data_IF_972418624756
#
_entry.id   IF_972418624756
#
_cell.length_a   1.000
_cell.length_b   1.000
_cell.length_c   1.000
_cell.angle_alpha   90.00
_cell.angle_beta   90.00
_cell.angle_gamma   90.00
#
_symmetry.space_group_name_H-M   'P 1'
#
loop_
_entity.id
_entity.type
_entity.pdbx_description
1 polymer ?
#
# COMPACT_ATOMS: atom_id res chain seq x y z
N UNK A 1 7.06 -45.25 7.67
CA UNK A 1 6.43 -44.63 6.71
C UNK A 1 7.82 -44.62 5.65
N UNK A 2 8.31 -45.36 4.67
CA UNK A 2 9.72 -44.95 3.98
C UNK A 2 8.60 -44.21 2.81
N UNK A 3 9.46 -43.13 2.32
CA UNK A 3 9.01 -42.09 1.40
C UNK A 3 9.31 -43.13 0.24
N UNK A 4 7.85 -42.69 -1.02
CA UNK A 4 8.36 -43.48 -2.35
C UNK A 4 9.89 -43.58 -2.95
N UNK A 5 10.66 -42.68 -2.70
CA UNK A 5 11.66 -42.36 -3.55
C UNK A 5 12.51 -43.27 -2.95
N UNK A 6 12.10 -43.76 -1.47
CA UNK A 6 13.34 -44.83 -1.06
C UNK A 6 13.49 -46.03 -1.78
N UNK A 7 12.16 -46.75 -1.71
CA UNK A 7 11.43 -47.98 -2.54
C UNK A 7 12.06 -48.00 -4.08
N UNK A 8 12.07 -46.80 -4.78
CA UNK A 8 12.68 -46.96 -6.04
C UNK A 8 14.66 -46.88 -6.02
N UNK A 9 14.54 -46.15 -5.37
CA UNK A 9 16.14 -46.26 -4.64
C UNK A 9 16.86 -47.31 -4.90
N UNK A 10 15.96 -48.52 -3.52
CA UNK A 10 16.50 -49.84 -3.50
C UNK A 10 16.56 -50.40 -4.40
N UNK A 11 14.98 -50.45 -5.68
CA UNK A 11 14.95 -51.21 -6.66
C UNK A 11 15.83 -50.68 -8.07
N UNK A 12 16.85 -49.86 -8.17
CA UNK A 12 17.87 -49.42 -8.87
C UNK A 12 19.33 -50.37 -7.78
N UNK A 13 19.46 -49.81 -6.69
CA UNK A 13 20.30 -50.62 -6.38
C UNK A 13 20.43 -52.11 -6.67
N UNK A 14 19.55 -52.84 -6.18
CA UNK A 14 19.35 -54.10 -5.82
C UNK A 14 19.47 -54.87 -7.95
N UNK A 15 19.03 -53.72 -8.83
CA UNK A 15 19.32 -54.25 -10.15
C UNK A 15 20.40 -53.83 -10.54
N UNK A 16 21.38 -52.87 -10.02
CA UNK A 16 22.48 -52.53 -10.11
C UNK A 16 23.89 -54.00 -9.65
N UNK A 17 23.20 -54.34 -8.16
CA UNK A 17 23.64 -55.34 -7.83
C UNK A 17 23.74 -56.39 -8.47
N UNK A 18 22.94 -57.23 -8.77
CA UNK A 18 22.22 -57.97 -9.92
C UNK A 18 22.83 -57.98 -11.12
N UNK A 19 23.38 -56.87 -11.95
CA UNK A 19 23.97 -56.66 -13.09
C UNK A 19 25.43 -57.13 -12.69
N UNK A 20 25.56 -56.33 -11.63
CA UNK A 20 27.54 -56.92 -11.05
C UNK A 20 27.70 -58.11 -11.19
N UNK A 21 27.10 -58.85 -10.15
CA UNK A 21 26.84 -60.14 -9.48
C UNK A 21 27.17 -61.06 -10.97
N UNK A 22 26.91 -61.00 -12.03
CA UNK A 22 26.33 -61.51 -13.04
C UNK A 22 27.17 -61.06 -14.00
N UNK A 23 28.06 -59.70 -14.22
CA UNK A 23 29.14 -59.68 -14.80
C UNK A 23 30.89 -60.21 -14.02
N UNK A 24 30.86 -60.20 -12.59
CA UNK A 24 31.59 -60.66 -11.96
C UNK A 24 32.25 -62.49 -11.72
N UNK A 25 30.46 -63.20 -11.66
CA UNK A 25 30.57 -64.67 -11.41
C UNK A 25 30.85 -65.74 -12.92
N UNK A 26 30.01 -64.75 -14.08
CA UNK A 26 30.49 -65.69 -15.27
C UNK A 26 31.46 -65.62 -16.01
N UNK A 27 32.04 -65.74 -16.01
CA UNK A 27 33.56 -66.25 -17.45
C UNK A 27 32.94 -66.10 -18.77
N UNK A 28 32.21 -66.36 -19.12
CA UNK A 28 31.32 -66.58 -20.56
C UNK A 28 29.60 -66.17 -20.37
N UNK A 29 29.43 -65.23 -20.05
CA UNK A 29 27.83 -64.26 -20.22
C UNK A 29 27.63 -63.88 -21.41
N UNK A 30 26.53 -64.67 -22.00
CA UNK A 30 26.31 -64.06 -23.54
C UNK A 30 25.81 -62.17 -23.71
N UNK A 31 26.04 -61.69 -24.64
CA UNK A 31 25.61 -60.66 -24.52
C UNK A 31 23.89 -60.72 -24.56
N UNK A 32 23.49 -61.22 -24.63
CA UNK A 32 21.85 -60.77 -24.71
C UNK A 32 21.60 -60.68 -23.57
N UNK A 33 22.28 -61.39 -22.38
CA UNK A 33 21.94 -61.47 -21.14
C UNK A 33 22.28 -60.11 -20.38
N UNK A 34 23.30 -59.81 -20.57
CA UNK A 34 23.72 -58.22 -20.02
C UNK A 34 22.97 -57.06 -20.64
N UNK A 35 22.70 -56.92 -21.98
CA UNK A 35 22.31 -56.27 -22.51
C UNK A 35 20.32 -56.10 -21.81
N UNK A 36 19.57 -56.91 -21.33
CA UNK A 36 18.57 -57.73 -20.91
C UNK A 36 18.66 -57.07 -19.89
N UNK A 37 19.61 -57.17 -18.51
CA UNK A 37 19.71 -56.84 -17.66
C UNK A 37 19.97 -55.07 -17.35
N UNK A 38 21.34 -54.33 -18.10
CA UNK A 38 21.38 -53.36 -18.80
C UNK A 38 20.18 -52.43 -19.26
N UNK A 39 19.18 -53.26 -19.58
CA UNK A 39 17.93 -52.50 -20.14
C UNK A 39 17.45 -52.65 -19.09
N UNK A 40 16.84 -53.41 -17.87
CA UNK A 40 16.51 -53.60 -16.46
C UNK A 40 16.71 -52.10 -15.43
N UNK A 41 17.78 -51.72 -15.73
CA UNK A 41 18.48 -51.52 -15.01
C UNK A 41 18.20 -49.86 -15.23
N UNK A 42 18.35 -49.93 -16.59
CA UNK A 42 17.90 -48.43 -17.44
C UNK A 42 16.80 -47.91 -17.21
N UNK A 43 15.63 -48.93 -17.57
CA UNK A 43 13.89 -48.44 -16.98
C UNK A 43 13.52 -47.90 -15.42
N UNK A 44 14.74 -49.10 -14.24
CA UNK A 44 14.47 -48.79 -13.08
C UNK A 44 14.79 -47.34 -12.79
N UNK A 45 16.23 -46.90 -13.13
CA UNK A 45 16.16 -45.38 -13.22
C UNK A 45 15.61 -44.05 -14.15
N UNK A 46 15.07 -44.53 -15.52
CA UNK A 46 14.06 -43.79 -16.00
C UNK A 46 13.11 -43.87 -15.25
N UNK A 47 12.46 -45.23 -14.46
CA UNK A 47 11.34 -44.50 -13.84
C UNK A 47 11.25 -43.98 -11.89
N UNK A 48 13.06 -43.84 -11.93
CA UNK A 48 13.38 -42.93 -10.72
C UNK A 48 13.21 -41.16 -11.38
N UNK A 49 13.61 -40.52 -12.42
CA UNK A 49 13.64 -39.61 -12.79
C UNK A 49 12.23 -39.29 -13.57
N UNK A 50 12.07 -39.90 -14.70
CA UNK A 50 10.81 -39.68 -14.76
C UNK A 50 9.67 -40.77 -15.63
N UNK A 51 8.80 -40.93 -14.96
CA UNK A 51 7.87 -42.52 -14.87
C UNK A 51 6.86 -42.01 -16.26
N UNK A 52 6.75 -40.98 -17.13
CA UNK A 52 5.59 -40.83 -17.83
C UNK A 52 6.06 -41.05 -19.68
N UNK A 53 7.96 -41.34 -19.52
CA UNK A 53 8.35 -40.83 -21.13
C UNK A 53 8.46 -42.56 -21.66
N UNK A 54 8.41 -43.73 -21.41
CA UNK A 54 8.73 -44.65 -21.87
C UNK A 54 7.58 -46.07 -21.29
N UNK A 55 6.31 -46.06 -20.98
CA UNK A 55 5.60 -46.86 -20.82
C UNK A 55 4.48 -46.43 -19.58
N UNK A 56 3.93 -47.54 -18.99
CA UNK A 56 2.80 -47.39 -18.30
C UNK A 56 3.51 -47.01 -16.57
N UNK A 57 2.72 -46.34 -15.65
CA UNK A 57 3.31 -45.35 -14.51
C UNK A 57 3.30 -46.58 -13.87
N UNK A 58 4.59 -47.22 -12.94
CA UNK A 58 4.43 -47.88 -11.76
C UNK A 58 3.92 -47.25 -10.52
N UNK A 59 3.22 -48.71 -10.11
CA UNK A 59 2.34 -48.19 -9.15
C UNK A 59 2.34 -49.19 -7.97
N UNK A 60 2.07 -48.89 -6.97
CA UNK A 60 2.49 -50.19 -6.01
C UNK A 60 0.83 -50.88 -5.21
N UNK A 61 1.20 -51.85 -4.14
CA UNK A 61 0.52 -52.92 -4.25
C UNK A 61 -1.04 -52.45 -3.76
N UNK A 62 -1.10 -51.04 -3.55
CA UNK A 62 -2.47 -50.36 -3.13
C UNK A 62 -2.72 -49.90 -4.51
N UNK A 63 -2.71 -49.87 -5.88
CA UNK A 63 -2.72 -49.15 -6.98
C UNK A 63 -2.42 -47.99 -7.39
N UNK A 64 -1.62 -46.95 -5.98
CA UNK A 64 -1.14 -45.52 -6.31
C UNK A 64 -0.21 -45.99 -7.05
N UNK A 65 0.37 -44.83 -8.17
CA UNK A 65 1.16 -44.06 -8.58
C UNK A 65 2.41 -43.04 -7.58
N UNK A 66 3.74 -44.18 -8.05
CA UNK A 66 4.61 -43.22 -6.76
C UNK A 66 4.95 -42.25 -6.96
N UNK A 67 4.99 -41.13 -6.29
CA UNK A 67 5.63 -39.90 -6.28
C UNK A 67 7.31 -40.10 -6.45
N UNK A 68 7.46 -39.07 -7.92
CA UNK A 68 9.08 -39.09 -8.25
C UNK A 68 9.63 -37.74 -7.89
N UNK A 69 11.36 -37.65 -8.74
CA UNK A 69 11.80 -36.69 -8.16
C UNK A 69 11.40 -35.53 -9.04
N UNK A 70 10.55 -35.34 -10.38
CA UNK A 70 10.12 -34.73 -11.31
C UNK A 70 8.87 -34.24 -10.74
N UNK A 71 8.27 -34.74 -10.08
CA UNK A 71 7.02 -34.51 -9.62
C UNK A 71 7.09 -33.96 -8.44
N UNK A 72 8.33 -34.04 -7.78
CA UNK A 72 8.42 -33.28 -6.27
C UNK A 72 9.43 -31.86 -6.71
N UNK A 73 9.84 -31.60 -7.93
CA UNK A 73 10.56 -30.44 -8.41
C UNK A 73 9.57 -29.60 -9.16
N UNK A 74 8.44 -30.20 -9.82
CA UNK A 74 7.65 -29.37 -10.74
C UNK A 74 6.23 -29.40 -10.78
N UNK A 75 5.57 -30.15 -9.16
CA UNK A 75 4.13 -29.36 -9.15
C UNK A 75 4.21 -28.62 -8.27
N UNK A 76 2.84 -28.07 -8.54
CA UNK A 76 2.48 -26.85 -7.16
C UNK A 76 2.92 -27.28 -5.96
N UNK A 77 2.59 -28.35 -5.56
CA UNK A 77 3.43 -29.08 -3.77
C UNK A 77 4.69 -29.38 -3.92
N UNK A 78 5.51 -28.97 -5.24
CA UNK A 78 7.25 -28.75 -5.53
C UNK A 78 7.84 -28.34 -4.25
N UNK A 79 8.77 -28.85 -3.39
CA UNK A 79 9.72 -28.29 -2.33
C UNK A 79 10.26 -27.15 -2.04
N UNK A 80 10.43 -26.23 -3.43
CA UNK A 80 10.80 -24.97 -3.89
C UNK A 80 9.54 -23.98 -3.41
N UNK A 81 8.44 -24.51 -3.66
CA UNK A 81 7.20 -23.51 -3.61
C UNK A 81 6.90 -23.96 -1.92
N UNK A 82 6.94 -25.21 -1.49
CA UNK A 82 6.08 -25.33 0.35
C UNK A 82 7.44 -24.60 1.10
N UNK A 83 8.69 -25.16 0.84
CA UNK A 83 9.58 -24.74 1.77
C UNK A 83 10.47 -22.70 1.74
N UNK A 84 9.73 -22.25 1.21
CA UNK A 84 9.90 -20.99 1.17
C UNK A 84 8.81 -19.92 1.42
N UNK A 85 7.31 -20.55 1.04
CA UNK A 85 6.09 -19.79 1.71
C UNK A 85 5.74 -19.66 2.61
N UNK A 86 6.12 -20.15 3.78
CA UNK A 86 5.37 -20.41 5.21
C UNK A 86 6.32 -20.77 6.34
N UNK A 87 7.37 -19.20 6.56
CA UNK A 87 7.65 -19.40 7.71
C UNK A 87 8.02 -17.72 7.84
N UNK A 88 7.24 -17.37 8.90
CA UNK A 88 7.43 -16.11 10.16
C UNK A 88 8.96 -15.91 9.21
N UNK A 89 8.91 -14.58 8.70
CA UNK A 89 10.08 -13.80 8.70
C UNK A 89 11.41 -14.12 7.45
N UNK A 90 10.08 -14.65 6.17
CA UNK A 90 11.20 -14.55 4.91
C UNK A 90 9.62 -13.73 3.83
N UNK A 91 9.28 -13.27 4.22
CA UNK A 91 8.05 -11.93 3.34
C UNK A 91 9.21 -10.74 2.83
N UNK A 92 8.77 -10.73 1.47
CA UNK A 92 8.62 -9.28 0.94
C UNK A 92 8.04 -8.26 0.91
N UNK A 93 8.84 -7.04 1.45
CA UNK A 93 7.71 -5.78 1.77
C UNK A 93 7.76 -4.85 0.88
N UNK A 94 6.65 -4.80 0.20
CA UNK A 94 6.25 -4.38 -1.23
C UNK A 94 5.64 -2.98 -0.43
N UNK A 95 5.54 -2.06 -1.29
CA UNK A 95 5.26 -0.43 -1.03
C UNK A 95 3.47 -0.15 -1.05
N UNK A 96 2.67 0.09 -0.39
CA UNK A 96 0.91 0.23 -0.63
C UNK A 96 0.97 0.81 -2.37
N UNK A 97 1.58 1.93 -2.58
CA UNK A 97 1.42 2.53 -3.75
C UNK A 97 1.47 1.86 -5.15
N UNK A 98 2.53 0.78 -5.11
CA UNK A 98 2.77 -0.21 -6.05
C UNK A 98 1.89 -1.18 -6.39
N UNK A 99 1.07 -2.00 -5.10
CA UNK A 99 0.20 -2.63 -5.44
C UNK A 99 -0.97 -2.60 -6.15
N UNK A 100 -1.27 -1.47 -6.40
CA UNK A 100 -2.38 -0.99 -8.02
C UNK A 100 -1.64 -2.09 -9.50
N UNK A 101 -0.11 -1.41 -9.39
CA UNK A 101 -0.08 -1.34 -10.49
C UNK A 101 0.69 -3.32 -10.85
N UNK A 102 0.84 -3.96 -9.80
CA UNK A 102 1.21 -4.97 -9.86
C UNK A 102 -0.46 -5.60 -9.89
N UNK A 103 -1.22 -5.35 -9.27
CA UNK A 103 -2.58 -5.76 -8.94
C UNK A 103 -2.33 -6.97 -8.16
N UNK A 104 -1.41 -6.39 -6.90
CA UNK A 104 -0.80 -6.96 -5.80
C UNK A 104 -2.15 -7.36 -4.36
N UNK A 105 -2.57 -8.80 -4.04
CA UNK A 105 -2.82 -8.38 -2.52
C UNK A 105 -2.10 -9.31 -1.44
N UNK A 106 -2.69 -9.01 -0.35
CA UNK A 106 -1.75 -9.47 0.74
C UNK A 106 -2.34 -11.18 1.24
N UNK A 107 -2.59 -11.46 0.29
CA UNK A 107 -3.69 -12.81 0.69
C UNK A 107 -2.94 -14.28 0.30
N UNK A 108 -2.29 -14.06 -0.09
CA UNK A 108 -0.92 -15.06 -0.46
C UNK A 108 0.02 -14.82 -1.47
N UNK A 109 0.11 -13.73 -2.25
CA UNK A 109 0.27 -13.46 -3.65
C UNK A 109 2.09 -13.84 -3.09
N UNK A 110 2.54 -14.46 -4.16
CA UNK A 110 4.19 -14.46 -4.38
C UNK A 110 4.66 -13.62 -5.44
N UNK A 111 5.96 -13.34 -5.43
CA UNK A 111 6.50 -12.64 -6.19
C UNK A 111 8.07 -12.42 -6.49
N UNK A 112 8.44 -12.50 -7.87
CA UNK A 112 10.00 -13.05 -8.46
C UNK A 112 10.39 -11.72 -7.76
N UNK A 113 11.91 -11.75 -7.60
CA UNK A 113 13.42 -11.24 -7.47
C UNK A 113 14.16 -11.58 -8.27
N UNK A 114 14.64 -10.22 -9.09
CA UNK A 114 15.32 -10.92 -10.47
C UNK A 114 17.01 -9.54 -10.03
N UNK A 115 17.84 -9.92 -10.05
CA UNK A 115 19.00 -9.27 -9.60
C UNK A 115 19.72 -8.81 -10.75
N UNK A 116 19.79 -7.74 -11.41
CA UNK A 116 20.92 -7.08 -12.77
C UNK A 116 22.24 -7.75 -12.40
N UNK A 117 22.99 -8.03 -13.30
CA UNK A 117 24.22 -8.40 -12.97
C UNK A 117 25.10 -7.76 -13.80
N UNK A 118 24.93 -6.89 -15.15
CA UNK A 118 25.45 -5.64 -15.98
C UNK A 118 25.14 -4.25 -15.59
N UNK A 119 26.22 -3.80 -16.47
CA UNK A 119 25.92 -2.35 -16.02
C UNK A 119 25.09 -1.45 -16.47
N UNK A 120 24.35 -2.25 -17.44
CA UNK A 120 23.39 -2.11 -18.78
C UNK A 120 22.37 -2.18 -17.92
N UNK A 121 21.48 -3.37 -17.32
CA UNK A 121 20.78 -3.97 -16.72
C UNK A 121 20.70 -2.73 -15.48
N UNK A 122 21.68 -2.60 -14.91
CA UNK A 122 21.61 -1.80 -13.60
C UNK A 122 20.81 -0.29 -13.58
N UNK A 123 21.60 0.09 -14.56
CA UNK A 123 21.01 1.85 -15.44
C UNK A 123 19.85 1.57 -15.85
N UNK A 124 19.60 0.48 -16.76
CA UNK A 124 18.22 0.12 -16.70
C UNK A 124 17.01 0.08 -16.16
N UNK A 125 16.93 -0.88 -14.97
CA UNK A 125 16.61 -0.88 -13.63
C UNK A 125 16.24 0.14 -13.00
N UNK A 126 17.12 1.02 -13.12
CA UNK A 126 17.29 2.87 -12.28
C UNK A 126 16.69 3.52 -12.32
N UNK A 127 17.05 3.59 -14.04
CA UNK A 127 16.31 4.91 -15.01
C UNK A 127 15.35 4.30 -15.17
N UNK A 128 14.73 3.36 -16.07
CA UNK A 128 13.38 3.15 -16.88
C UNK A 128 12.66 2.53 -15.77
N UNK A 129 12.84 1.69 -14.87
CA UNK A 129 11.96 0.35 -14.05
C UNK A 129 11.68 1.18 -13.01
N UNK A 130 12.84 2.25 -12.13
CA UNK A 130 12.29 2.48 -10.80
C UNK A 130 10.89 2.96 -10.62
N UNK A 131 10.50 2.60 -9.65
CA UNK A 131 8.66 3.02 -9.28
C UNK A 131 8.35 4.75 -8.93
N UNK A 132 9.19 5.59 -8.61
CA UNK A 132 9.17 6.82 -8.77
C UNK A 132 9.35 7.81 -10.36
N UNK A 133 9.52 7.35 -11.24
CA UNK A 133 9.43 7.53 -12.24
C UNK A 133 8.31 6.75 -13.36
N UNK A 134 7.58 5.77 -12.77
CA UNK A 134 6.55 4.92 -13.34
C UNK A 134 5.08 5.39 -12.62
N UNK A 135 4.93 6.22 -12.43
CA UNK A 135 3.85 6.94 -11.78
C UNK A 135 2.55 7.07 -12.15
N UNK A 136 2.46 7.07 -13.89
CA UNK A 136 1.39 7.14 -14.28
C UNK A 136 1.45 5.69 -15.46
N UNK A 137 0.08 5.09 -15.46
CA UNK A 137 -0.53 4.02 -16.60
C UNK A 137 0.02 4.33 -17.74
N UNK A 138 0.78 3.66 -18.41
CA UNK A 138 1.50 3.90 -20.03
C UNK A 138 0.47 3.10 -21.23
N UNK A 139 -0.98 2.88 -20.48
CA UNK A 139 -1.82 2.74 -21.62
C UNK A 139 -3.16 4.07 -21.45
N UNK A 140 -3.19 4.04 -20.52
CA UNK A 140 -4.67 5.31 -20.46
C UNK A 140 -3.83 7.04 -20.12
N UNK A 141 -2.90 7.01 -19.17
CA UNK A 141 -1.63 8.31 -18.68
C UNK A 141 -2.26 8.69 -17.10
N UNK A 142 -3.62 7.96 -16.54
CA UNK A 142 -3.95 7.67 -14.90
C UNK A 142 -2.91 7.48 -14.24
N UNK A 143 -2.86 8.15 -13.03
CA UNK A 143 -1.71 7.75 -12.36
C UNK A 143 -2.33 6.39 -11.69
N UNK A 144 -1.42 5.73 -11.58
CA UNK A 144 -1.02 3.95 -10.74
C UNK A 144 -0.67 4.62 -9.00
N UNK A 145 0.22 4.95 -8.95
CA UNK A 145 0.79 5.41 -7.63
C UNK A 145 0.19 6.14 -6.72
N UNK A 146 -1.62 5.99 -6.36
CA UNK A 146 -2.43 6.97 -5.86
C UNK A 146 -2.66 6.12 -4.30
N UNK A 147 -2.65 7.27 -3.19
CA UNK A 147 -2.85 6.35 -1.90
C UNK A 147 -4.64 5.78 -2.22
N UNK A 148 -4.73 4.81 -1.47
CA UNK A 148 -5.84 3.89 -1.85
C UNK A 148 -6.01 3.64 -0.09
N UNK A 149 -7.59 2.78 -0.27
CA UNK A 149 -8.34 2.31 0.89
C UNK A 149 -7.76 3.10 2.25
N UNK A 150 -7.06 2.63 3.48
CA UNK A 150 -6.84 3.04 4.62
C UNK A 150 -6.11 4.68 4.33
N UNK A 151 -5.36 4.77 3.44
CA UNK A 151 -4.77 6.52 2.96
C UNK A 151 -5.97 7.14 2.54
N UNK A 152 -6.08 7.09 1.90
CA UNK A 152 -7.53 7.49 1.56
C UNK A 152 -8.83 8.12 2.60
N UNK A 153 -9.05 6.78 3.53
CA UNK A 153 -10.16 6.95 4.69
C UNK A 153 -8.86 8.03 5.51
N UNK A 154 -7.87 7.95 5.48
CA UNK A 154 -7.13 9.24 6.60
C UNK A 154 -6.72 9.95 6.09
N UNK A 155 -6.47 10.70 4.79
CA UNK A 155 -6.68 12.14 3.92
C UNK A 155 -8.37 12.38 4.54
N UNK A 156 -9.04 11.77 4.46
CA UNK A 156 -10.57 12.32 4.02
C UNK A 156 -10.99 12.30 5.58
N UNK A 157 -10.62 11.86 7.18
CA UNK A 157 -10.69 12.06 8.39
C UNK A 157 -9.82 13.55 8.64
N UNK A 158 -8.80 13.51 8.34
CA UNK A 158 -8.17 14.68 8.17
C UNK A 158 -8.11 16.23 7.56
N UNK A 159 -9.51 16.00 6.53
CA UNK A 159 -10.10 16.81 5.61
C UNK A 159 -11.14 17.07 5.89
N UNK A 160 -12.18 15.78 7.07
CA UNK A 160 -13.33 16.20 7.09
C UNK A 160 -13.55 17.11 8.35
N UNK A 161 -13.51 18.13 8.15
CA UNK A 161 -14.38 19.26 8.83
C UNK A 161 -15.16 19.49 9.03
N UNK A 162 -15.93 20.08 9.98
CA UNK A 162 -17.54 20.24 10.26
C UNK A 162 -17.63 21.38 9.24
N UNK A 163 -17.74 21.41 7.84
CA UNK A 163 -18.70 22.20 7.19
C UNK A 163 -19.23 23.55 7.34
N UNK A 164 -19.86 23.64 8.57
CA UNK A 164 -20.15 24.71 9.13
C UNK A 164 -19.49 25.96 8.31
N UNK A 165 -20.02 26.59 7.65
CA UNK A 165 -19.45 28.30 6.94
C UNK A 165 -19.99 29.08 7.90
N UNK A 166 -19.14 29.95 7.75
CA UNK A 166 -19.38 31.27 8.57
C UNK A 166 -20.57 31.49 8.92
N UNK A 167 -21.33 31.46 7.93
CA UNK A 167 -22.76 31.99 7.48
C UNK A 167 -23.70 31.06 8.95
N UNK A 168 -23.68 30.07 9.03
CA UNK A 168 -23.91 29.03 9.91
C UNK A 168 -24.19 28.77 11.23
N UNK A 169 -22.61 29.58 11.59
CA UNK A 169 -22.37 29.85 13.29
C UNK A 169 -22.68 31.17 13.39
N UNK A 170 -23.36 32.08 12.80
CA UNK A 170 -23.33 33.58 12.89
C UNK A 170 -25.26 33.52 13.20
N UNK A 171 -26.02 32.77 11.77
CA UNK A 171 -26.63 33.60 11.55
C UNK A 171 -27.74 31.91 11.74
N UNK A 172 -27.82 31.53 12.51
CA UNK A 172 -28.77 30.05 13.21
C UNK A 172 -30.16 31.04 13.63
N UNK A 173 -31.11 31.02 12.87
CA UNK A 173 -32.31 32.13 13.73
C UNK A 173 -33.44 30.96 13.85
N UNK A 174 -32.95 30.08 13.79
CA UNK A 174 -34.04 28.60 14.28
C UNK A 174 -33.57 27.93 15.83
N UNK A 175 -34.00 28.98 16.65
CA UNK A 175 -34.60 28.63 18.28
C UNK A 175 -35.29 29.59 18.95
N UNK A 176 -36.69 30.43 18.11
CA UNK A 176 -37.63 31.17 18.53
C UNK A 176 -38.57 30.41 18.63
N UNK A 177 -38.84 29.24 19.74
CA UNK A 177 -40.24 28.56 20.20
C UNK A 177 -39.93 28.63 22.27
N UNK A 178 -39.94 28.90 22.78
CA UNK A 178 -40.71 29.14 24.29
C UNK A 178 -39.78 29.05 25.17
N UNK A 179 -39.30 30.11 25.87
CA UNK A 179 -39.09 30.26 27.46
C UNK A 179 -39.83 31.64 27.41
N UNK A 180 -40.80 31.27 28.28
CA UNK A 180 -41.45 32.51 29.33
C UNK A 180 -40.72 32.56 30.73
N UNK A 181 -40.44 33.88 30.99
CA UNK A 181 -40.00 33.87 32.40
C UNK A 181 -39.00 33.10 33.29
N UNK A 182 -37.64 33.77 32.85
CA UNK A 182 -36.81 34.05 34.27
C UNK A 182 -35.92 34.86 34.24
N UNK A 183 -35.95 36.29 34.72
CA UNK A 183 -34.83 37.44 35.36
C UNK A 183 -34.69 36.46 36.11
N UNK A 184 -33.23 36.04 35.57
CA UNK A 184 -31.76 35.98 36.59
C UNK A 184 -30.65 36.93 35.62
N UNK A 185 -30.18 37.83 36.33
CA UNK A 185 -28.88 38.67 36.06
C UNK A 185 -27.81 37.56 35.91
N UNK A 186 -27.50 36.84 35.37
CA UNK A 186 -26.35 36.26 35.02
C UNK A 186 -25.92 36.43 33.11
N UNK A 187 -25.55 37.61 33.13
CA UNK A 187 -24.16 37.77 31.96
C UNK A 187 -23.73 36.24 31.44
N UNK A 188 -24.15 35.81 30.98
CA UNK A 188 -23.48 34.62 30.18
C UNK A 188 -24.67 34.17 28.37
N UNK A 189 -25.13 35.51 28.04
CA UNK A 189 -25.70 35.47 27.14
C UNK A 189 -24.49 35.49 26.09
N UNK A 190 -23.56 34.92 24.84
CA UNK A 190 -22.57 34.60 24.13
C UNK A 190 -21.53 34.54 24.43
N UNK A 191 -21.06 33.40 25.18
CA UNK A 191 -19.67 32.89 24.63
C UNK A 191 -19.28 32.25 23.54
N UNK A 192 -18.94 33.33 22.12
CA UNK A 192 -18.83 32.85 21.53
C UNK A 192 -17.46 32.39 21.31
N UNK A 193 -16.74 31.19 20.94
CA UNK A 193 -15.34 30.83 21.00
C UNK A 193 -15.12 31.49 20.03
N UNK A 194 -14.19 32.42 20.26
CA UNK A 194 -13.24 33.24 18.74
C UNK A 194 -12.50 32.30 18.13
N UNK A 195 -12.77 31.85 17.15
CA UNK A 195 -12.02 31.46 16.47
C UNK A 195 -10.28 31.63 16.08
N UNK A 196 -9.50 30.88 16.94
CA UNK A 196 -8.21 31.34 17.19
C UNK A 196 -7.42 31.34 15.41
N UNK A 197 -6.68 32.59 15.70
CA UNK A 197 -5.73 33.22 14.84
C UNK A 197 -4.11 32.88 14.70
N UNK A 198 -3.70 32.25 14.15
CA UNK A 198 -2.25 31.93 13.93
C UNK A 198 -1.49 32.69 12.67
N UNK A 199 -0.54 33.01 12.74
CA UNK A 199 0.16 33.67 11.91
C UNK A 199 0.88 32.70 11.54
N UNK A 200 1.33 31.41 11.78
CA UNK A 200 1.96 30.33 11.09
C UNK A 200 1.78 28.76 11.19
N UNK A 201 1.80 28.03 10.61
CA UNK A 201 1.02 26.61 10.81
C UNK A 201 2.01 25.99 11.50
N UNK A 202 3.05 26.02 12.21
CA UNK A 202 4.03 25.87 13.04
C UNK A 202 3.43 25.79 14.57
N UNK A 203 2.65 26.74 14.66
CA UNK A 203 2.27 27.67 15.74
C UNK A 203 0.82 26.85 15.88
N UNK A 204 0.06 26.76 14.52
CA UNK A 204 -1.19 25.59 14.66
C UNK A 204 -1.04 24.55 15.16
N UNK A 205 -0.19 23.97 14.72
CA UNK A 205 0.06 22.38 14.76
C UNK A 205 0.57 22.16 16.53
N UNK A 206 1.61 23.10 17.04
CA UNK A 206 2.08 23.38 18.25
C UNK A 206 0.94 23.56 18.92
N UNK A 207 -0.26 24.03 18.67
CA UNK A 207 -1.59 24.66 19.87
C UNK A 207 -2.28 22.93 19.57
N UNK A 208 -2.14 22.42 18.36
CA UNK A 208 -2.91 21.15 18.71
C UNK A 208 -1.89 20.04 19.13
N UNK A 209 -0.84 19.90 19.14
CA UNK A 209 -0.26 19.02 20.38
C UNK A 209 -0.28 19.37 21.59
N UNK A 210 -0.55 20.43 22.31
CA UNK A 210 -1.22 21.44 23.44
C UNK A 210 -2.37 21.10 23.77
N UNK A 211 -3.32 20.22 23.07
CA UNK A 211 -4.13 19.65 23.17
C UNK A 211 -5.04 21.31 23.36
N UNK A 212 -4.92 22.48 22.91
CA UNK A 212 -5.92 24.00 23.17
C UNK A 212 -6.90 23.76 21.98
N UNK A 213 -7.00 23.14 20.66
CA UNK A 213 -7.03 23.02 19.47
C UNK A 213 -7.58 21.32 19.44
N UNK A 214 -9.17 21.31 18.46
CA UNK A 214 -9.26 20.00 18.06
C UNK A 214 -8.78 19.73 16.36
N UNK A 215 -8.70 18.73 16.26
CA UNK A 215 -8.05 18.80 14.71
C UNK A 215 -9.42 18.89 13.59
N UNK A 216 -10.99 19.08 13.86
CA UNK A 216 -11.83 19.45 13.11
C UNK A 216 -12.18 20.79 13.44
N UNK A 217 -11.87 21.39 14.60
CA UNK A 217 -12.14 22.97 14.68
C UNK A 217 -11.79 24.29 14.04
N UNK A 218 -12.37 24.80 13.37
CA UNK A 218 -11.77 25.85 12.32
C UNK A 218 -10.80 26.74 13.31
N UNK A 219 -10.23 27.05 12.31
CA UNK A 219 -8.99 28.40 12.78
C UNK A 219 -8.71 29.38 11.94
N UNK A 220 -8.21 30.77 11.98
CA UNK A 220 -7.63 31.62 11.07
C UNK A 220 -6.22 31.61 10.95
N UNK A 221 -5.75 30.77 9.63
CA UNK A 221 -4.04 30.81 9.62
C UNK A 221 -3.85 32.10 8.33
N UNK A 222 -3.04 32.71 8.59
CA UNK A 222 -2.38 33.91 7.70
C UNK A 222 -1.59 33.25 6.91
N UNK A 223 -2.75 33.46 5.26
CA UNK A 223 -1.81 33.08 4.24
C UNK A 223 -0.91 34.19 3.54
N UNK A 224 0.17 33.54 2.80
CA UNK A 224 1.84 34.04 1.97
C UNK A 224 1.05 34.68 0.68
N UNK A 225 1.20 35.79 0.54
CA UNK A 225 0.57 36.57 -0.52
C UNK A 225 1.18 36.16 -1.35
N UNK A 226 2.51 35.47 -2.16
CA UNK A 226 3.29 34.91 -3.29
C UNK A 226 2.10 33.95 -3.93
N UNK A 227 1.55 33.07 -2.90
CA UNK A 227 0.50 31.76 -3.49
C UNK A 227 -1.03 32.30 -3.40
N UNK A 228 -1.11 32.53 -4.94
CA UNK A 228 -2.72 32.86 -6.14
C UNK A 228 -3.53 32.13 -4.88
N UNK A 229 -3.81 33.29 -4.40
CA UNK A 229 -5.86 32.87 -3.64
C UNK A 229 -6.52 32.68 -5.15
N UNK A 230 -6.78 31.88 -4.96
CA UNK A 230 -7.86 31.48 -6.29
C UNK A 230 -9.22 32.06 -5.65
N UNK A 231 -9.37 33.53 -5.61
CA UNK A 231 -10.93 33.93 -5.09
C UNK A 231 -11.81 33.94 -6.30
N UNK A 232 -13.30 33.53 -5.79
CA UNK A 232 -14.33 33.56 -6.87
C UNK A 232 -14.52 35.32 -6.68
N UNK A 233 -15.16 35.89 -7.67
CA UNK A 233 -15.85 37.41 -7.35
C UNK A 233 -16.98 37.53 -6.95
N UNK A 234 -16.60 37.14 -5.66
CA UNK A 234 -17.50 37.39 -4.17
C UNK A 234 -17.74 38.51 -3.38
N UNK A 235 -18.60 38.93 -3.39
CA UNK A 235 -19.26 39.98 -2.30
C UNK A 235 -18.57 39.98 -0.88
N UNK A 236 -17.81 40.35 0.01
CA UNK A 236 -17.65 39.92 1.54
C UNK A 236 -18.86 40.21 2.19
N UNK A 237 -19.04 39.51 2.81
CA UNK A 237 -20.78 38.97 4.27
C UNK A 237 -20.69 39.85 4.87
N UNK A 238 -19.41 40.23 5.74
CA UNK A 238 -19.06 41.61 6.22
C UNK A 238 -17.79 42.31 6.10
N UNK A 239 -18.37 43.73 6.42
CA UNK A 239 -17.14 44.98 6.25
C UNK A 239 -16.98 45.14 7.88
N UNK A 240 -15.63 45.08 8.83
CA UNK A 240 -15.57 45.84 10.26
C UNK A 240 -14.20 46.69 9.79
N UNK A 241 -14.97 48.09 10.63
CA UNK A 241 -14.05 49.23 10.32
C UNK A 241 -13.56 49.63 11.67
N UNK A 242 -11.95 49.27 11.66
CA UNK A 242 -11.45 49.76 13.01
C UNK A 242 -11.23 51.24 13.46
N UNK A 243 -11.32 51.88 14.29
CA UNK A 243 -10.78 53.27 14.37
C UNK A 243 -9.71 53.65 14.23
N UNK A 244 -8.09 52.92 13.66
CA UNK A 244 -7.01 53.38 13.37
C UNK A 244 -7.08 53.08 11.84
N UNK A 245 -8.44 53.13 11.25
CA UNK A 245 -8.39 52.99 9.72
C UNK A 245 -8.02 51.62 8.85
N UNK A 246 -7.63 50.74 10.00
CA UNK A 246 -7.78 49.56 8.94
C UNK A 246 -9.11 48.58 8.62
N UNK A 247 -9.53 48.27 7.76
CA UNK A 247 -10.85 47.23 8.10
C UNK A 247 -10.60 45.58 7.07
N UNK A 248 -11.69 45.14 7.69
CA UNK A 248 -11.80 43.62 7.80
C UNK A 248 -12.88 43.53 6.69
N UNK A 249 -12.70 42.80 5.16
CA UNK A 249 -13.28 42.21 4.58
C UNK A 249 -13.67 40.45 4.81
N UNK A 250 -14.78 40.23 5.40
CA UNK A 250 -14.70 38.54 5.90
C UNK A 250 -15.99 37.95 4.49
N UNK A 251 -15.20 37.02 3.94
CA UNK A 251 -15.98 36.28 3.20
C UNK A 251 -16.03 34.69 3.41
N UNK A 252 -17.15 33.99 2.72
CA UNK A 252 -17.16 32.93 3.57
C UNK A 252 -16.34 31.96 4.12
N UNK A 253 -14.51 31.86 3.01
CA UNK A 253 -14.28 30.99 3.65
C UNK A 253 -12.50 31.64 4.05
N UNK A 254 -12.43 33.10 3.81
CA UNK A 254 -10.95 34.09 3.76
C UNK A 254 -11.73 34.91 4.49
N UNK A 255 -10.52 35.72 4.85
CA UNK A 255 -10.85 37.35 5.57
C UNK A 255 -9.09 37.73 5.18
N UNK A 256 -9.77 39.05 4.51
CA UNK A 256 -8.64 40.31 3.87
C UNK A 256 -9.03 41.91 4.63
N UNK A 257 -7.44 42.02 5.50
CA UNK A 257 -7.28 42.67 6.10
C UNK A 257 -6.89 44.02 5.31
N UNK A 258 -7.24 45.42 5.33
CA UNK A 258 -6.99 46.24 4.08
C UNK A 258 -6.40 47.54 5.19
N UNK A 259 -5.61 48.29 4.22
CA UNK A 259 -5.47 49.44 4.87
C UNK A 259 -6.33 50.83 4.18
N UNK A 260 -6.37 51.56 4.82
CA UNK A 260 -7.09 52.92 4.38
C UNK A 260 -6.66 53.01 3.22
N UNK A 261 -5.67 52.67 2.26
CA UNK A 261 -5.11 52.87 0.57
C UNK A 261 -5.65 51.43 -0.05
N UNK A 262 -6.49 50.84 0.45
CA UNK A 262 -7.07 49.92 0.02
C UNK A 262 -5.56 48.65 -0.11
N UNK A 263 -4.70 48.72 -0.25
CA UNK A 263 -3.33 47.92 -0.15
C UNK A 263 -3.92 46.96 0.74
N UNK A 264 -3.81 45.94 0.36
CA UNK A 264 -3.74 44.48 1.15
C UNK A 264 -2.50 44.29 2.20
N UNK A 265 -2.97 43.60 3.19
CA UNK A 265 -1.96 43.81 4.51
C UNK A 265 -1.81 42.65 4.57
N UNK A 266 -2.70 41.37 5.16
CA UNK A 266 -2.64 40.23 5.65
C UNK A 266 -4.20 39.94 4.63
N UNK A 267 -4.12 38.28 4.67
CA UNK A 267 -5.20 37.43 3.69
C UNK A 267 -5.20 36.39 4.91
N UNK A 268 -6.29 35.68 5.22
CA UNK A 268 -6.47 34.71 6.44
C UNK A 268 -7.23 33.78 6.00
N UNK A 269 -7.06 32.43 5.48
CA UNK A 269 -7.38 31.55 5.03
C UNK A 269 -8.51 30.94 6.46
N UNK A 270 -9.79 30.72 6.56
CA UNK A 270 -10.16 29.84 7.51
C UNK A 270 -9.93 28.44 6.90
N UNK A 271 -9.38 27.57 7.93
CA UNK A 271 -8.98 26.32 7.63
C UNK A 271 -9.04 25.14 8.81
N UNK A 272 -8.40 23.97 9.00
CA UNK A 272 -8.82 23.29 10.14
C UNK A 272 -7.10 23.03 9.83
N UNK A 273 -6.36 22.32 11.21
CA UNK A 273 -5.35 21.40 11.76
C UNK A 273 -5.03 21.14 10.65
N UNK A 274 -5.66 19.70 10.67
CA UNK A 274 -6.00 18.86 9.56
C UNK A 274 -5.51 18.88 8.28
N UNK A 275 -6.19 20.01 7.64
CA UNK A 275 -5.74 20.60 5.79
C UNK A 275 -5.00 21.21 6.07
N UNK A 276 -4.27 21.93 7.00
CA UNK A 276 -2.71 22.12 7.56
C UNK A 276 -1.81 21.15 7.08
N UNK A 277 -1.77 20.18 7.77
CA UNK A 277 -0.80 19.01 7.82
C UNK A 277 -0.49 18.52 6.96
N UNK A 278 -2.23 18.51 5.92
CA UNK A 278 -2.23 17.93 4.80
C UNK A 278 -1.19 18.75 3.35
N UNK A 279 -1.60 19.80 3.36
CA UNK A 279 -1.05 20.78 2.52
C UNK A 279 0.79 21.10 2.87
N UNK A 280 1.40 20.86 4.17
CA UNK A 280 2.33 21.02 4.36
C UNK A 280 3.26 19.61 4.18
N UNK A 281 2.89 18.68 3.80
CA UNK A 281 3.51 17.47 3.02
C UNK A 281 3.59 17.24 1.10
N UNK A 282 2.73 18.21 0.86
CA UNK A 282 2.43 18.44 -0.45
C UNK A 282 3.34 19.35 -0.87
N UNK A 283 4.06 20.31 0.11
CA UNK A 283 4.78 21.04 -0.36
C UNK A 283 6.48 21.06 -0.05
#
# INVERSE_FOLDING_TARGET
MSSDINELYRRVIYRNNTLTDLLTTSRSTPGELVMCQEKLVQEAVDTLLDNGIRGQPMRDGHNKVYKLFSDVIEAKEGRFCETLLGKRGRAICLHPLVCKGFNADFDGDQMAVHVPLSLEAQVEARLLMFSYMNLLSSAIGDPISIPTQDMLIGIYVLTSGNHRGICVNRYNPCNRRNYQNKKNSDNSYYKYTKEPFFSNSYDAIGAYRQKRINLDSPLWLRWRLDQRVIASRETPIEVHYESLGTFYEIYGHYLIVRSLKKQILFIYIRTTVGHIALYREIE
#
